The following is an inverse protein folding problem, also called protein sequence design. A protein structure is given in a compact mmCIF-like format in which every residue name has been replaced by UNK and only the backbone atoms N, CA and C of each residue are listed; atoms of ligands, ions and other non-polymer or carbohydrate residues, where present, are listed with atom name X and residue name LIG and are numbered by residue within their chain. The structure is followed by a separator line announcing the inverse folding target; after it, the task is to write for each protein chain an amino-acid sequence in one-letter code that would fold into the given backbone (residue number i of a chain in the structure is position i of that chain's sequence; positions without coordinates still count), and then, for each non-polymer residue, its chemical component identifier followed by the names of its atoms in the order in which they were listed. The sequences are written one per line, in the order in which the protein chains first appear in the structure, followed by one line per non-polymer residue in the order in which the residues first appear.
data_IF_843474081896
#
_entry.id   IF_843474081896
#
_cell.length_a   1.000
_cell.length_b   1.000
_cell.length_c   1.000
_cell.angle_alpha   90.00
_cell.angle_beta   90.00
_cell.angle_gamma   90.00
#
_symmetry.space_group_name_H-M   'P 1'
#
loop_
_entity.id
_entity.type
_entity.pdbx_description
1 polymer ?
#
# COMPACT_ATOMS: atom_id res chain seq x y z
N UNK A 1 -11.76 16.45 3.30
CA UNK A 1 -10.76 17.82 3.27
C UNK A 1 -10.09 17.64 2.33
N UNK A 2 -10.20 18.73 1.49
CA UNK A 2 -9.52 18.71 -0.08
C UNK A 2 -7.89 18.77 0.13
N UNK A 3 -7.62 17.84 -0.81
CA UNK A 3 -5.82 17.97 -1.07
C UNK A 3 -5.44 19.02 -1.16
N UNK A 4 -3.99 19.64 -0.75
CA UNK A 4 -3.55 20.96 -1.35
C UNK A 4 -3.32 21.01 -2.65
N UNK A 5 -3.58 21.81 -3.32
CA UNK A 5 -3.73 22.44 -5.03
C UNK A 5 -2.03 22.09 -5.04
N UNK A 6 -1.46 21.28 -6.05
CA UNK A 6 0.12 21.47 -6.66
C UNK A 6 0.10 22.88 -7.03
N UNK A 7 1.63 23.77 -6.88
CA UNK A 7 1.88 25.28 -7.65
C UNK A 7 1.91 24.64 -9.23
N UNK A 8 2.40 25.36 -10.28
CA UNK A 8 2.71 25.44 -11.50
C UNK A 8 4.35 25.38 -10.93
N UNK A 9 4.96 26.22 -10.16
CA UNK A 9 6.03 26.02 -10.08
C UNK A 9 7.01 25.44 -9.24
N UNK A 10 5.99 24.38 -8.70
CA UNK A 10 6.46 23.19 -8.36
C UNK A 10 6.65 22.22 -9.19
N UNK A 11 5.62 22.40 -9.91
CA UNK A 11 5.44 21.47 -11.09
C UNK A 11 6.55 21.28 -12.62
N UNK A 12 6.61 22.27 -12.84
CA UNK A 12 8.09 23.25 -13.52
C UNK A 12 8.97 23.01 -12.77
N UNK A 13 9.29 22.74 -11.73
CA UNK A 13 11.33 22.61 -10.99
C UNK A 13 11.29 20.65 -10.98
N UNK A 14 10.06 20.50 -10.74
CA UNK A 14 9.82 19.17 -10.26
C UNK A 14 10.23 17.81 -12.14
N UNK A 15 9.54 18.29 -13.07
CA UNK A 15 9.77 17.95 -14.39
C UNK A 15 11.49 18.72 -14.79
N UNK A 16 12.03 19.50 -14.56
CA UNK A 16 13.31 19.83 -14.81
C UNK A 16 14.36 19.26 -14.11
N UNK A 17 14.03 18.53 -12.73
CA UNK A 17 14.73 18.29 -11.92
C UNK A 17 15.10 16.58 -12.36
N UNK A 18 13.81 16.05 -12.95
CA UNK A 18 14.01 14.60 -13.74
C UNK A 18 14.44 14.89 -14.95
N UNK A 19 14.80 15.65 -15.53
CA UNK A 19 15.36 15.65 -16.87
C UNK A 19 16.61 15.74 -16.57
N UNK A 20 17.23 16.70 -15.73
CA UNK A 20 18.44 15.77 -15.11
C UNK A 20 19.15 14.89 -14.33
N UNK A 21 18.21 14.05 -14.02
CA UNK A 21 18.02 12.44 -12.94
C UNK A 21 17.91 12.80 -11.95
N UNK A 22 17.79 14.11 -11.30
CA UNK A 22 18.23 14.22 -9.93
C UNK A 22 16.88 13.92 -9.45
N UNK A 23 16.55 13.66 -8.26
CA UNK A 23 15.80 13.43 -7.04
C UNK A 23 15.63 14.47 -6.14
N UNK A 24 14.49 14.78 -5.36
CA UNK A 24 14.42 15.44 -4.55
C UNK A 24 14.82 15.00 -3.34
N UNK A 25 14.74 13.83 -2.46
CA UNK A 25 15.16 12.97 -1.99
C UNK A 25 16.81 12.67 -1.90
N UNK A 26 17.75 13.36 -2.86
CA UNK A 26 19.02 12.56 -3.24
C UNK A 26 19.51 11.24 -3.50
N UNK A 27 18.30 10.68 -3.98
CA UNK A 27 18.32 9.48 -4.33
C UNK A 27 18.61 8.80 -6.02
N UNK A 28 19.55 7.66 -6.29
CA UNK A 28 19.60 7.62 -7.40
C UNK A 28 18.03 7.15 -8.72
N UNK A 29 18.15 7.05 -9.47
CA UNK A 29 16.66 6.84 -9.87
C UNK A 29 15.85 5.39 -9.79
N UNK A 30 17.22 4.58 -9.58
CA UNK A 30 16.66 2.77 -9.02
C UNK A 30 16.93 2.95 -7.83
N UNK A 31 17.16 3.79 -6.38
CA UNK A 31 17.27 3.61 -5.22
C UNK A 31 15.90 3.12 -4.77
N UNK A 32 15.27 2.27 -4.07
CA UNK A 32 14.64 2.01 -3.03
C UNK A 32 14.85 3.17 -1.53
N UNK A 33 13.56 3.26 -1.31
CA UNK A 33 13.73 4.01 0.25
C UNK A 33 14.09 2.82 1.22
N UNK A 34 15.14 3.60 2.37
CA UNK A 34 15.01 2.52 3.43
C UNK A 34 13.88 1.80 3.34
N UNK A 35 13.87 0.65 4.07
CA UNK A 35 12.44 -0.42 3.94
C UNK A 35 12.96 -0.73 5.47
N UNK A 36 12.15 -0.35 6.66
CA UNK A 36 12.37 -0.81 7.92
C UNK A 36 10.96 -2.53 8.35
N UNK A 37 11.23 -3.50 8.57
CA UNK A 37 10.28 -4.00 9.22
C UNK A 37 10.18 -4.35 10.51
N UNK A 38 9.08 -4.51 11.27
CA UNK A 38 9.06 -4.25 12.45
C UNK A 38 8.17 -5.47 12.88
N UNK A 39 8.22 -6.37 13.95
CA UNK A 39 7.31 -7.46 13.73
C UNK A 39 6.36 -7.13 15.49
N UNK A 40 5.20 -7.24 15.60
CA UNK A 40 4.35 -6.90 16.24
C UNK A 40 4.93 -8.09 17.79
N UNK A 41 3.61 -7.81 18.77
CA UNK A 41 4.09 -8.87 20.17
C UNK A 41 3.05 -10.50 19.66
N UNK A 42 2.31 -10.14 18.76
CA UNK A 42 1.53 -11.48 17.99
C UNK A 42 2.17 -11.95 16.71
N UNK A 43 1.72 -13.20 16.46
CA UNK A 43 2.33 -14.08 15.17
C UNK A 43 1.26 -13.30 14.36
N UNK A 44 2.00 -13.60 13.19
CA UNK A 44 0.84 -13.01 12.05
C UNK A 44 1.11 -11.02 11.90
N UNK A 45 1.58 -10.24 12.70
CA UNK A 45 1.60 -9.19 12.75
C UNK A 45 2.59 -8.34 12.53
N UNK A 46 2.59 -8.02 11.24
CA UNK A 46 4.08 -7.26 10.78
C UNK A 46 3.62 -5.80 10.60
N UNK A 47 4.77 -4.91 10.51
CA UNK A 47 4.79 -3.23 10.61
C UNK A 47 5.97 -3.27 9.12
N UNK A 48 5.70 -2.53 7.90
CA UNK A 48 6.48 -2.46 6.83
C UNK A 48 6.63 -0.62 6.14
N UNK A 49 7.65 0.05 7.18
CA UNK A 49 8.29 1.47 7.23
C UNK A 49 8.88 1.53 5.31
N UNK A 50 8.79 2.35 4.65
CA UNK A 50 9.41 2.54 3.34
C UNK A 50 9.09 3.63 3.58
N UNK A 51 10.28 4.40 4.12
CA UNK A 51 10.74 5.63 4.53
C UNK A 51 9.36 6.19 5.04
N UNK A 52 8.54 7.21 4.54
CA UNK A 52 7.19 7.69 5.24
C UNK A 52 6.20 7.27 5.22
N UNK A 53 6.42 6.23 4.10
CA UNK A 53 4.83 5.08 3.90
C UNK A 53 4.71 3.99 5.12
N UNK A 54 3.88 3.95 5.76
CA UNK A 54 3.66 2.48 6.97
C UNK A 54 2.52 1.59 6.59
N UNK A 55 2.76 0.62 6.94
CA UNK A 55 2.21 -0.44 5.85
C UNK A 55 1.65 -1.41 7.24
N UNK A 56 0.58 -1.64 7.68
CA UNK A 56 0.32 -2.86 8.71
C UNK A 56 -0.08 -4.07 8.14
N UNK A 57 0.24 -4.86 8.27
CA UNK A 57 -0.26 -6.85 8.16
C UNK A 57 -0.67 -7.65 8.85
N UNK A 58 -2.11 -8.18 9.05
CA UNK A 58 -2.08 -9.08 9.75
C UNK A 58 -2.53 -9.95 9.39
N UNK A 59 -2.56 -11.50 10.08
CA UNK A 59 -2.81 -12.98 9.71
C UNK A 59 -3.75 -13.25 10.36
N UNK A 60 -5.01 -13.99 9.97
CA UNK A 60 -5.61 -14.82 11.25
C UNK A 60 -6.04 -16.04 10.36
N UNK A 61 -6.44 -17.26 10.70
CA UNK A 61 -7.14 -18.04 10.21
C UNK A 61 -8.32 -18.65 11.21
N UNK A 62 -8.63 -19.64 10.15
CA UNK A 62 -9.90 -19.48 10.92
C UNK A 62 -10.30 -20.92 10.50
N UNK A 63 -11.08 -22.22 11.29
CA UNK A 63 -11.59 -23.73 10.67
C UNK A 63 -12.86 -23.02 10.09
N UNK A 64 -13.03 -23.35 8.66
CA UNK A 64 -14.30 -23.33 8.19
C UNK A 64 -14.57 -24.64 6.83
N UNK A 65 -15.75 -25.11 6.45
CA UNK A 65 -16.04 -25.87 5.90
C UNK A 65 -15.46 -25.32 4.49
N UNK A 66 -14.64 -26.50 3.54
CA UNK A 66 -14.76 -25.36 2.04
C UNK A 66 -15.37 -26.20 1.38
N UNK A 67 -15.64 -25.02 0.40
CA UNK A 67 -16.29 -24.77 -0.55
C UNK A 67 -16.94 -26.09 -1.64
N UNK A 68 -17.94 -26.36 -1.22
CA UNK A 68 -18.52 -27.34 -2.25
C UNK A 68 -18.16 -27.66 -4.01
N UNK A 69 -17.47 -26.70 -4.74
CA UNK A 69 -17.16 -26.53 -6.16
C UNK A 69 -15.58 -26.95 -5.67
N UNK A 70 -15.13 -27.06 -4.39
CA UNK A 70 -13.31 -27.42 -3.95
C UNK A 70 -12.93 -27.91 -2.94
N UNK A 71 -13.29 -29.00 -2.37
CA UNK A 71 -13.64 -29.47 -1.07
C UNK A 71 -12.17 -30.06 -0.46
N UNK A 72 -11.13 -30.67 -1.46
CA UNK A 72 -9.74 -30.09 -1.08
C UNK A 72 -8.80 -28.99 -0.95
N UNK A 73 -9.36 -27.73 -0.93
CA UNK A 73 -8.58 -26.63 -1.18
C UNK A 73 -9.00 -25.99 -0.34
N UNK A 74 -8.32 -25.21 0.59
CA UNK A 74 -8.89 -24.08 1.27
C UNK A 74 -9.06 -22.83 1.10
N UNK A 75 -9.72 -21.41 1.74
CA UNK A 75 -10.15 -20.42 1.37
C UNK A 75 -8.47 -19.57 1.86
N UNK A 76 -7.99 -18.45 0.76
CA UNK A 76 -7.87 -17.32 0.84
C UNK A 76 -8.25 -16.40 0.97
N UNK A 77 -8.47 -15.25 1.64
CA UNK A 77 -9.27 -14.08 1.76
C UNK A 77 -8.18 -12.56 1.97
N UNK A 78 -7.72 -11.85 1.14
CA UNK A 78 -7.07 -10.56 1.28
C UNK A 78 -8.03 -9.38 1.18
N UNK A 79 -8.29 -8.84 2.55
CA UNK A 79 -8.24 -7.14 2.37
C UNK A 79 -7.23 -6.68 2.93
N UNK A 80 -7.67 -5.22 1.67
CA UNK A 80 -7.39 -4.21 2.00
C UNK A 80 -7.69 -2.82 2.34
N UNK A 81 -7.25 -2.18 3.71
CA UNK A 81 -7.95 -0.99 3.93
C UNK A 81 -7.48 0.10 3.84
N UNK A 82 -7.78 1.54 3.63
CA UNK A 82 -7.12 2.76 3.80
C UNK A 82 -7.77 3.72 4.59
N UNK A 83 -7.31 3.82 5.76
CA UNK A 83 -7.48 4.32 7.05
C UNK A 83 -7.20 5.99 6.42
N UNK A 84 -8.73 6.93 6.82
CA UNK A 84 -8.70 7.93 6.98
C UNK A 84 -7.02 9.28 7.47
N UNK A 85 -6.64 7.96 8.57
CA UNK A 85 -5.37 8.72 9.15
C UNK A 85 -4.31 8.74 7.60
N UNK A 86 -4.16 7.85 6.78
CA UNK A 86 -3.00 7.85 5.92
C UNK A 86 -3.38 9.04 4.67
N UNK A 87 -4.24 9.24 4.72
CA UNK A 87 -4.86 10.76 4.04
C UNK A 87 -6.55 11.21 3.90
N UNK A 88 -6.31 12.80 4.20
CA UNK A 88 -7.74 13.43 4.11
C UNK A 88 -8.69 12.83 3.26
N UNK A 89 -7.74 12.93 2.17
CA UNK A 89 -8.57 12.31 0.42
C UNK A 89 -9.05 11.06 0.73
N UNK A 90 -8.59 9.96 1.73
CA UNK A 90 -9.62 8.77 2.05
C UNK A 90 -10.47 8.75 3.10
N UNK A 91 -11.11 9.50 2.57
CA UNK A 91 -12.88 9.12 3.32
C UNK A 91 -13.50 7.74 2.99
N UNK A 92 -14.60 7.76 3.84
CA UNK A 92 -15.32 6.18 3.57
C UNK A 92 -15.68 6.34 2.60
N UNK A 93 -15.22 5.98 1.34
CA UNK A 93 -15.84 5.68 0.37
C UNK A 93 -15.05 4.57 -0.71
N UNK A 94 -15.44 4.04 -2.05
CA UNK A 94 -15.29 2.98 -2.58
C UNK A 94 -14.12 3.64 -3.91
N UNK A 95 -13.05 4.30 -3.05
CA UNK A 95 -11.89 4.50 -4.29
C UNK A 95 -11.39 3.92 -5.35
N UNK A 96 -11.65 3.90 -6.43
CA UNK A 96 -10.66 3.64 -7.29
C UNK A 96 -9.65 2.54 -7.43
N UNK A 97 -8.94 3.29 -6.36
CA UNK A 97 -7.75 3.11 -6.03
C UNK A 97 -7.36 1.61 -4.93
N UNK A 98 -8.04 2.00 -3.94
CA UNK A 98 -8.27 0.82 -3.43
C UNK A 98 -8.85 -0.74 -4.08
N UNK A 99 -10.10 -0.48 -4.80
CA UNK A 99 -10.59 -1.70 -6.07
C UNK A 99 -9.11 -2.06 -6.99
N UNK A 100 -8.36 -1.15 -7.25
CA UNK A 100 -7.16 -1.83 -8.23
C UNK A 100 -6.07 -2.52 -7.03
N UNK A 101 -5.97 -1.92 -5.65
CA UNK A 101 -5.17 -2.43 -4.94
C UNK A 101 -5.53 -3.80 -4.42
N UNK A 102 -6.90 -4.16 -4.09
CA UNK A 102 -7.36 -5.44 -3.79
C UNK A 102 -7.12 -6.14 -4.92
N UNK A 103 -7.74 -5.83 -6.70
CA UNK A 103 -7.27 -6.98 -7.34
C UNK A 103 -5.83 -7.42 -7.56
N UNK A 104 -4.92 -6.26 -7.64
CA UNK A 104 -3.03 -6.56 -8.21
C UNK A 104 -2.87 -7.63 -6.18
N UNK A 105 -3.09 -7.16 -5.65
CA UNK A 105 -3.13 -8.28 -4.44
C UNK A 105 -3.74 -9.52 -4.70
N UNK A 106 -5.03 -9.83 -4.74
CA UNK A 106 -5.34 -11.11 -4.77
C UNK A 106 -4.96 -11.55 -6.43
N UNK A 107 -4.50 -11.12 -7.31
CA UNK A 107 -3.80 -11.86 -8.60
C UNK A 107 -2.18 -12.22 -8.19
N UNK A 108 -1.74 -11.41 -7.18
CA UNK A 108 -0.60 -11.90 -7.15
C UNK A 108 -0.37 -13.24 -5.98
N UNK A 109 -1.22 -13.31 -4.85
CA UNK A 109 -1.52 -14.25 -4.20
C UNK A 109 -1.92 -15.39 -4.83
N UNK A 110 -2.77 -15.98 -6.09
CA UNK A 110 -3.15 -16.91 -6.71
C UNK A 110 -2.01 -17.54 -7.52
#
# INVERSE_FOLDING_TARGET
MKDTPLSNCERDFLLKAIEEKKRLDGRQTYDYRNIKITFGTDYGCCFVDLGKTRVMAQVSSELVAPKESRPNEGILFFNIELSPMASPAFEQGRSPLLRRLSRGCSSCGS
#
